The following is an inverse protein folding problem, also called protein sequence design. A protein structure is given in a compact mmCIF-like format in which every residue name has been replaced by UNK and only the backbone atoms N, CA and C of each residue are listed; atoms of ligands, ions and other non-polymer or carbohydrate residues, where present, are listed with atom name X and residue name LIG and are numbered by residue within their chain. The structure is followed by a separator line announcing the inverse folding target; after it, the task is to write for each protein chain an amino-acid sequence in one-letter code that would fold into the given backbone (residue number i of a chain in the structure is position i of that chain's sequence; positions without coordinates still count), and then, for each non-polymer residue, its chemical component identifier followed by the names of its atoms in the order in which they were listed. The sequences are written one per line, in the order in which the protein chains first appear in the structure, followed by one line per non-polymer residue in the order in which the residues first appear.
data_IF_995467419995
#
_entry.id   IF_995467419995
#
_cell.length_a   1.000
_cell.length_b   1.000
_cell.length_c   1.000
_cell.angle_alpha   90.00
_cell.angle_beta   90.00
_cell.angle_gamma   90.00
#
_symmetry.space_group_name_H-M   'P 1'
#
loop_
_entity.id
_entity.type
_entity.pdbx_description
1 polymer ?
#
# COMPACT_ATOMS: atom_id res chain seq x y z
N UNK A 1 10.92 22.67 -9.59
CA UNK A 1 10.87 21.15 -9.80
C UNK A 1 11.61 20.81 -8.22
N UNK A 2 10.96 20.11 -7.26
CA UNK A 2 11.98 19.96 -6.56
C UNK A 2 13.23 18.79 -6.69
N UNK A 3 14.59 18.68 -5.53
CA UNK A 3 15.60 18.32 -5.57
C UNK A 3 15.38 16.75 -5.05
N UNK A 4 15.45 15.66 -4.94
CA UNK A 4 16.32 14.68 -3.85
C UNK A 4 16.62 14.88 -2.78
N UNK A 5 17.80 15.80 -2.62
CA UNK A 5 18.23 16.79 -1.91
C UNK A 5 17.66 17.37 -0.40
N UNK A 6 16.58 17.33 -1.02
CA UNK A 6 15.51 18.57 -0.10
C UNK A 6 14.41 17.70 0.53
N UNK A 7 14.54 16.60 0.39
CA UNK A 7 14.02 15.47 1.41
C UNK A 7 14.32 15.72 2.92
N UNK A 8 13.71 15.77 3.37
CA UNK A 8 14.05 15.46 4.78
C UNK A 8 14.18 14.34 5.56
N UNK A 9 15.45 14.09 6.44
CA UNK A 9 15.95 13.15 6.96
C UNK A 9 15.11 11.81 7.46
N UNK A 10 13.40 12.21 7.81
CA UNK A 10 12.67 11.21 8.04
C UNK A 10 12.33 10.67 6.92
N UNK A 11 11.92 11.31 5.64
CA UNK A 11 11.59 10.99 4.35
C UNK A 11 12.77 9.74 3.91
N UNK A 12 13.88 10.56 4.03
CA UNK A 12 14.99 9.52 3.86
C UNK A 12 14.93 7.91 4.50
N UNK A 13 14.50 8.41 5.49
CA UNK A 13 14.63 6.82 6.76
C UNK A 13 13.42 6.27 5.97
N UNK A 14 12.66 6.59 5.74
CA UNK A 14 11.10 6.19 5.19
C UNK A 14 11.54 5.37 3.94
N UNK A 15 12.21 6.04 2.68
CA UNK A 15 13.06 5.39 1.82
C UNK A 15 13.61 4.06 2.28
N UNK A 16 14.94 4.09 2.75
CA UNK A 16 15.33 2.90 3.18
C UNK A 16 14.55 1.55 4.02
N UNK A 17 13.76 2.62 4.88
CA UNK A 17 12.96 1.38 5.46
C UNK A 17 11.64 0.24 4.66
N UNK A 18 11.35 1.05 3.65
CA UNK A 18 10.94 0.24 2.07
C UNK A 18 11.47 -0.49 1.38
N UNK A 19 13.04 -0.01 1.21
CA UNK A 19 13.87 -1.24 0.27
C UNK A 19 14.35 -1.58 1.19
N UNK A 20 14.51 -2.22 2.20
CA UNK A 20 15.57 -2.92 3.07
C UNK A 20 14.13 -3.93 3.65
N UNK A 21 13.01 -3.38 3.68
CA UNK A 21 12.00 -4.63 4.14
C UNK A 21 10.80 -4.73 3.05
N UNK A 22 10.59 -6.05 2.88
CA UNK A 22 9.71 -6.30 1.46
C UNK A 22 8.13 -6.33 2.07
N UNK A 23 8.24 -5.88 3.55
CA UNK A 23 6.59 -5.94 3.86
C UNK A 23 7.04 -4.94 5.17
N UNK A 24 6.60 -3.65 4.74
CA UNK A 24 6.75 -2.30 5.87
C UNK A 24 5.38 -1.74 5.62
N UNK A 25 5.54 -0.98 6.83
CA UNK A 25 4.32 -0.08 7.04
C UNK A 25 4.80 1.67 7.22
N UNK A 26 4.36 2.34 6.66
CA UNK A 26 4.84 4.13 7.03
C UNK A 26 3.73 4.38 7.75
N UNK A 27 4.22 4.39 9.16
CA UNK A 27 2.66 5.40 9.95
C UNK A 27 2.77 7.07 10.32
N UNK A 28 2.59 7.72 9.17
CA UNK A 28 3.45 9.55 9.08
C UNK A 28 1.83 9.95 8.84
N UNK A 29 1.96 10.90 9.28
CA UNK A 29 0.96 12.19 9.57
C UNK A 29 0.54 12.74 8.22
N UNK A 30 -0.52 12.88 8.25
CA UNK A 30 -1.36 14.09 6.64
C UNK A 30 0.11 15.07 6.58
N UNK A 31 0.59 14.99 4.78
CA UNK A 31 1.49 16.31 4.78
C UNK A 31 3.14 15.60 4.73
N UNK A 32 3.00 14.81 5.57
CA UNK A 32 4.67 14.42 6.12
C UNK A 32 5.74 14.01 5.22
N UNK A 33 4.67 13.68 3.80
CA UNK A 33 5.48 13.15 2.29
C UNK A 33 5.91 11.81 2.34
N UNK A 34 4.52 11.15 2.73
CA UNK A 34 4.52 9.61 2.37
C UNK A 34 4.71 9.39 0.90
N UNK A 35 3.90 9.84 -0.13
CA UNK A 35 3.76 9.81 -1.33
C UNK A 35 5.19 10.01 -2.09
N UNK A 36 6.11 10.89 -1.64
CA UNK A 36 7.33 11.29 -2.47
C UNK A 36 8.32 9.94 -1.63
N UNK A 37 8.28 9.83 -0.90
CA UNK A 37 8.80 8.70 0.11
C UNK A 37 8.82 7.69 -0.54
N UNK A 38 7.74 7.24 -0.87
CA UNK A 38 7.45 5.57 -1.44
C UNK A 38 7.95 6.07 -2.90
N UNK A 39 7.45 7.15 -3.74
CA UNK A 39 8.14 7.28 -5.04
C UNK A 39 9.40 7.26 -5.12
N UNK A 40 10.22 7.91 -4.30
CA UNK A 40 11.97 8.00 -4.57
C UNK A 40 12.34 6.16 -3.69
N UNK A 41 11.58 5.45 -2.81
CA UNK A 41 11.59 3.82 -3.23
C UNK A 41 11.29 3.20 -4.24
N UNK A 42 10.07 3.16 -5.10
CA UNK A 42 9.59 2.61 -5.68
C UNK A 42 11.14 2.80 -7.25
N UNK A 43 11.03 4.52 -7.20
CA UNK A 43 12.33 4.53 -8.11
C UNK A 43 13.85 3.54 -7.93
N UNK A 44 14.35 4.01 -6.96
CA UNK A 44 15.22 3.12 -6.58
C UNK A 44 15.40 1.53 -6.79
N UNK A 45 13.99 1.04 -6.30
CA UNK A 45 13.83 -0.04 -6.79
C UNK A 45 14.08 -1.10 -8.06
N UNK A 46 13.19 0.01 -8.83
CA UNK A 46 13.31 -0.16 -10.55
C UNK A 46 14.43 0.17 -11.12
N UNK A 47 15.63 1.28 -11.03
CA UNK A 47 16.80 1.64 -11.26
C UNK A 47 17.60 0.33 -10.91
N UNK A 48 17.30 -0.51 -9.19
CA UNK A 48 18.26 -1.65 -9.23
C UNK A 48 18.05 -2.62 -10.07
N UNK A 49 16.69 -2.65 -10.82
CA UNK A 49 16.20 -4.23 -11.01
C UNK A 49 15.82 -5.16 -10.13
N UNK A 50 15.21 -4.31 -8.79
CA UNK A 50 14.65 -5.28 -7.76
C UNK A 50 12.93 -5.71 -8.09
N UNK A 51 12.23 -4.43 -8.78
CA UNK A 51 11.00 -5.22 -9.17
C UNK A 51 11.23 -4.39 -10.45
N UNK A 52 9.96 -4.74 -11.48
CA UNK A 52 9.78 -4.52 -12.65
C UNK A 52 8.75 -4.17 -12.69
N UNK A 53 7.70 -3.29 -11.51
CA UNK A 53 6.67 -2.69 -11.78
C UNK A 53 5.93 -2.73 -10.40
N UNK A 54 5.02 -1.88 -10.11
CA UNK A 54 4.31 -1.71 -8.92
C UNK A 54 3.04 -1.37 -9.08
N UNK A 55 1.82 -1.97 -8.43
CA UNK A 55 0.58 -1.51 -8.43
C UNK A 55 0.63 -0.68 -7.16
N UNK A 56 -0.31 0.95 -7.35
CA UNK A 56 -0.42 1.05 -6.24
C UNK A 56 -2.06 1.94 -6.16
N UNK A 57 -2.51 1.05 -4.69
CA UNK A 57 -4.07 0.89 -4.21
C UNK A 57 -4.51 2.39 -3.09
N UNK A 58 -5.13 3.09 -3.67
CA UNK A 58 -5.39 4.51 -3.48
C UNK A 58 -7.03 4.66 -3.37
N UNK A 59 -7.52 5.40 -2.66
CA UNK A 59 -8.76 6.93 -2.76
C UNK A 59 -8.78 6.89 -4.25
N UNK A 60 -9.64 7.09 -4.64
CA UNK A 60 -9.88 7.28 -6.12
C UNK A 60 -9.34 8.70 -6.62
N UNK A 61 -9.51 9.66 -5.81
CA UNK A 61 -9.24 11.16 -6.10
C UNK A 61 -7.61 11.08 -5.70
N UNK A 62 -6.68 10.19 -5.25
CA UNK A 62 -5.70 10.21 -4.47
C UNK A 62 -4.87 9.76 -6.06
N UNK A 63 -5.39 8.64 -6.78
CA UNK A 63 -4.83 7.50 -7.92
C UNK A 63 -5.14 8.65 -9.09
N UNK A 64 -6.10 9.49 -9.13
CA UNK A 64 -6.10 9.96 -10.51
C UNK A 64 -5.52 11.39 -10.37
N UNK A 65 -4.58 12.33 -9.22
CA UNK A 65 -3.69 13.38 -8.81
C UNK A 65 -2.80 13.30 -8.75
N UNK A 66 -3.07 13.07 -7.34
CA UNK A 66 -1.98 13.42 -6.37
C UNK A 66 -0.22 12.51 -6.41
N UNK A 67 -0.88 11.09 -6.82
CA UNK A 67 0.79 10.38 -7.37
C UNK A 67 1.40 10.89 -8.65
N UNK A 68 0.60 11.14 -9.81
CA UNK A 68 0.56 11.70 -10.68
C UNK A 68 1.74 13.07 -10.77
N UNK A 69 1.25 14.02 -9.73
CA UNK A 69 1.43 15.81 -9.52
C UNK A 69 3.30 15.12 -8.78
N UNK A 70 3.26 14.20 -7.60
CA UNK A 70 3.90 14.56 -6.94
C UNK A 70 5.21 13.65 -7.74
N UNK A 71 4.95 12.94 -9.31
CA UNK A 71 5.88 12.56 -10.41
C UNK A 71 6.58 13.68 -10.61
N UNK A 72 5.55 15.06 -11.52
CA UNK A 72 6.13 16.03 -11.76
C UNK A 72 6.45 17.05 -10.73
N UNK A 73 6.44 16.81 -9.60
CA UNK A 73 6.74 17.92 -8.60
C UNK A 73 8.77 17.72 -8.56
N UNK A 74 8.73 16.53 -8.65
CA UNK A 74 10.39 16.17 -8.48
C UNK A 74 10.65 15.42 -9.08
N UNK A 75 11.99 16.06 -9.28
CA UNK A 75 13.48 16.29 -10.74
C UNK A 75 13.44 14.76 -10.71
N UNK A 76 13.97 14.34 -9.79
CA UNK A 76 14.34 12.59 -9.43
C UNK A 76 12.98 11.78 -10.27
N UNK A 77 12.25 12.19 -10.02
CA UNK A 77 11.16 10.90 -10.47
C UNK A 77 10.05 11.02 -11.46
N UNK A 78 10.42 12.33 -12.25
CA UNK A 78 10.62 12.92 -14.00
C UNK A 78 10.41 11.58 -14.96
N UNK A 79 11.15 10.56 -14.78
CA UNK A 79 11.00 9.39 -15.74
C UNK A 79 10.84 8.69 -15.35
N UNK A 80 9.82 8.44 -14.34
CA UNK A 80 8.84 7.26 -14.01
C UNK A 80 7.19 7.57 -14.71
N UNK A 81 6.71 6.65 -15.09
CA UNK A 81 5.78 6.22 -16.30
C UNK A 81 4.65 5.80 -14.83
N UNK A 82 3.34 6.47 -15.39
CA UNK A 82 2.42 6.14 -13.90
C UNK A 82 0.87 5.39 -15.22
N UNK A 83 0.27 4.59 -14.97
CA UNK A 83 -1.18 4.03 -15.59
C UNK A 83 -2.59 3.84 -14.48
N UNK A 84 -2.67 4.85 -15.01
CA UNK A 84 -4.29 5.15 -13.83
C UNK A 84 -5.47 4.18 -14.55
N UNK A 85 -5.63 2.81 -13.68
CA UNK A 85 -6.75 2.11 -13.69
C UNK A 85 -7.78 2.37 -13.26
N UNK A 86 -8.33 3.34 -14.57
CA UNK A 86 -9.84 3.87 -14.10
C UNK A 86 -11.58 4.28 -15.24
N UNK A 87 -12.19 4.26 -15.01
CA UNK A 87 -13.35 4.62 -15.95
C UNK A 87 -14.00 2.94 -16.23
N UNK A 88 -14.92 2.74 -17.55
CA UNK A 88 -15.22 1.63 -18.06
C UNK A 88 -14.31 0.31 -17.77
N UNK A 89 -15.02 -0.93 -17.79
CA UNK A 89 -13.98 -1.79 -18.20
C UNK A 89 -13.15 -1.71 -19.34
N UNK A 90 -13.76 -1.69 -20.72
CA UNK A 90 -12.38 -1.72 -21.14
C UNK A 90 -11.21 -0.66 -21.23
N UNK A 91 -11.73 0.86 -20.48
CA UNK A 91 -10.51 1.66 -20.33
C UNK A 91 -9.68 1.17 -19.24
N UNK A 92 -10.29 0.25 -18.09
CA UNK A 92 -9.49 -0.49 -17.29
C UNK A 92 -8.40 -1.33 -17.69
N UNK A 93 -9.29 -2.14 -18.82
CA UNK A 93 -8.04 -3.08 -19.99
C UNK A 93 -7.05 -2.59 -20.47
N UNK A 94 -6.95 -1.62 -21.12
CA UNK A 94 -6.48 -1.13 -22.08
C UNK A 94 -5.24 0.25 -21.19
N UNK A 95 -5.87 0.31 -20.09
CA UNK A 95 -5.07 1.03 -18.82
C UNK A 95 -3.90 -0.03 -18.04
N UNK A 96 -4.44 -1.64 -17.82
CA UNK A 96 -3.15 -2.28 -17.13
C UNK A 96 -2.74 -3.05 -18.48
N UNK A 97 -2.99 -3.35 -19.42
CA UNK A 97 -2.21 -3.54 -20.61
C UNK A 97 -1.07 -2.66 -21.12
N UNK A 98 -1.17 -1.73 -20.88
CA UNK A 98 0.00 -0.84 -21.23
C UNK A 98 1.30 -0.31 -20.52
N UNK A 99 2.25 -0.90 -20.87
CA UNK A 99 3.21 -1.16 -19.95
C UNK A 99 3.82 0.22 -19.22
N UNK A 100 3.80 0.22 -18.06
CA UNK A 100 4.18 1.45 -17.04
C UNK A 100 5.43 1.08 -15.80
N UNK A 101 5.98 1.94 -15.15
CA UNK A 101 6.33 1.84 -13.90
C UNK A 101 5.47 1.35 -12.72
N UNK A 102 4.23 2.29 -12.47
CA UNK A 102 3.11 2.31 -11.43
C UNK A 102 2.38 2.50 -12.57
N UNK A 103 1.19 1.18 -11.87
CA UNK A 103 -0.16 1.05 -11.71
C UNK A 103 -1.31 1.49 -10.88
N UNK A 104 -1.99 2.53 -11.25
CA UNK A 104 -2.75 3.72 -10.16
C UNK A 104 -4.32 2.84 -9.71
N UNK A 105 -4.44 1.94 -9.02
CA UNK A 105 -6.28 1.79 -8.76
C UNK A 105 -6.70 2.00 -7.64
N UNK A 106 -7.98 2.68 -7.67
CA UNK A 106 -9.12 2.92 -6.87
C UNK A 106 -9.23 1.18 -5.59
N UNK A 107 -9.15 1.72 -4.78
CA UNK A 107 -9.81 0.78 -4.05
C UNK A 107 -10.82 0.55 -3.76
N UNK A 108 -11.67 1.03 -4.33
CA UNK A 108 -13.12 0.46 -5.03
C UNK A 108 -12.88 -0.72 -5.84
N UNK A 109 -12.02 -0.34 -6.95
CA UNK A 109 -12.02 -1.52 -8.32
C UNK A 109 -10.80 -2.40 -7.61
N UNK A 110 -10.59 -2.75 -6.63
CA UNK A 110 -9.69 -4.02 -6.58
C UNK A 110 -10.16 -5.48 -6.23
N UNK A 111 -11.11 -5.26 -5.96
CA UNK A 111 -12.15 -6.67 -6.16
C UNK A 111 -12.31 -7.02 -8.04
N UNK A 112 -12.13 -5.83 -8.68
CA UNK A 112 -12.52 -6.00 -10.17
C UNK A 112 -11.19 -6.55 -10.88
N UNK A 113 -10.40 -6.15 -10.39
CA UNK A 113 -8.83 -6.48 -10.99
C UNK A 113 -8.66 -7.66 -10.56
N UNK A 114 -8.45 -7.73 -9.78
CA UNK A 114 -8.47 -9.46 -8.39
C UNK A 114 -9.09 -10.43 -9.76
N UNK A 115 -10.61 -10.19 -9.85
CA UNK A 115 -11.74 -11.14 -10.86
C UNK A 115 -11.15 -11.19 -12.03
N UNK A 116 -10.36 -10.13 -12.48
CA UNK A 116 -10.40 -9.92 -13.78
C UNK A 116 -8.86 -10.89 -13.78
N UNK A 117 -7.90 -10.71 -13.23
CA UNK A 117 -6.67 -11.92 -13.04
C UNK A 117 -7.17 -13.34 -13.10
N UNK A 118 -8.77 -14.16 -12.55
CA UNK A 118 -8.86 -15.08 -12.19
C UNK A 118 -8.66 -14.98 -10.68
N UNK A 119 -8.15 -14.46 -9.84
CA UNK A 119 -8.08 -14.47 -8.37
C UNK A 119 -6.80 -15.31 -8.11
N UNK A 120 -5.94 -15.40 -8.79
CA UNK A 120 -4.67 -16.05 -8.46
C UNK A 120 -3.26 -15.63 -8.55
N UNK A 121 -2.89 -14.63 -9.45
CA UNK A 121 -1.82 -14.03 -9.22
C UNK A 121 -2.07 -12.26 -9.80
N UNK A 122 -1.60 -11.20 -9.35
CA UNK A 122 -1.64 -10.33 -10.27
C UNK A 122 0.05 -10.00 -11.02
N UNK A 123 0.01 -9.39 -11.64
CA UNK A 123 0.95 -9.58 -12.55
C UNK A 123 2.17 -8.05 -11.82
N UNK A 124 2.15 -7.72 -11.10
CA UNK A 124 2.86 -6.81 -9.98
C UNK A 124 4.12 -7.19 -9.27
N UNK A 125 5.27 -7.11 -8.83
CA UNK A 125 6.13 -6.71 -7.91
C UNK A 125 6.11 -6.39 -6.75
N UNK A 126 5.40 -5.37 -6.70
CA UNK A 126 5.31 -4.78 -5.45
C UNK A 126 3.76 -3.73 -5.54
N UNK A 127 3.36 -4.33 -4.35
CA UNK A 127 1.70 -3.43 -3.94
C UNK A 127 2.31 -2.62 -2.64
N UNK A 128 1.54 -1.45 -3.24
CA UNK A 128 1.44 -0.14 -2.43
C UNK A 128 0.10 0.58 -2.08
N UNK A 129 -0.76 0.32 -0.79
CA UNK A 129 -1.61 0.43 0.03
C UNK A 129 -1.70 1.94 0.64
N UNK A 130 -2.08 2.79 -0.22
CA UNK A 130 -2.55 4.58 0.20
C UNK A 130 -3.68 4.08 1.18
N UNK A 131 -3.98 4.88 1.88
CA UNK A 131 -4.76 4.76 2.89
C UNK A 131 -4.89 3.46 3.75
N UNK A 132 -4.20 2.98 4.37
CA UNK A 132 -4.45 1.38 4.50
C UNK A 132 -5.00 0.60 5.86
N UNK A 133 -5.37 1.94 6.22
CA UNK A 133 -6.49 2.03 7.45
C UNK A 133 -8.08 2.04 7.15
N UNK A 134 -8.14 2.13 5.54
CA UNK A 134 -8.92 1.79 4.59
C UNK A 134 -9.78 0.60 4.49
N UNK A 135 -8.59 -0.59 4.39
CA UNK A 135 -8.85 -2.02 4.77
C UNK A 135 -8.96 -2.79 6.30
N UNK A 136 -9.21 -1.48 7.57
CA UNK A 136 -9.30 -2.41 8.83
C UNK A 136 -10.62 -3.29 8.58
N UNK A 137 -11.45 -3.47 8.09
CA UNK A 137 -12.59 -4.57 8.13
C UNK A 137 -12.39 -5.68 7.20
N UNK A 138 -11.73 -6.81 7.81
CA UNK A 138 -11.91 -7.89 7.86
C UNK A 138 -12.70 -8.39 7.10
N UNK A 139 -13.95 -8.29 7.22
CA UNK A 139 -15.19 -8.97 6.68
C UNK A 139 -15.40 -8.46 4.80
N UNK A 140 -14.64 -7.39 4.76
CA UNK A 140 -14.95 -6.26 3.42
C UNK A 140 -14.59 -7.40 2.21
N UNK A 141 -15.39 -7.23 1.07
CA UNK A 141 -14.97 -7.53 0.13
C UNK A 141 -13.58 -7.21 -0.27
N UNK A 142 -13.14 -5.99 -0.61
CA UNK A 142 -11.93 -5.59 -1.00
C UNK A 142 -11.09 -6.26 -0.08
N UNK A 143 -10.95 -6.09 1.20
CA UNK A 143 -9.88 -7.07 2.02
C UNK A 143 -10.05 -8.85 1.82
N UNK A 144 -11.02 -9.40 1.14
CA UNK A 144 -11.05 -10.52 1.32
C UNK A 144 -10.56 -10.68 -0.31
N UNK A 145 -10.66 -10.03 -0.81
CA UNK A 145 -10.08 -9.95 -2.85
C UNK A 145 -8.44 -9.79 -2.41
N UNK A 146 -8.45 -8.82 -1.47
CA UNK A 146 -6.72 -8.51 -1.92
C UNK A 146 -6.07 -9.78 -0.97
N UNK A 147 -6.21 -9.75 -0.22
CA UNK A 147 -6.24 -11.52 0.98
C UNK A 147 -5.46 -12.51 -0.19
N UNK A 148 -6.78 -12.67 -0.62
CA UNK A 148 -6.82 -13.92 -1.61
C UNK A 148 -5.49 -14.14 -2.91
N UNK A 149 -5.09 -12.58 -2.97
CA UNK A 149 -3.91 -12.87 -3.69
C UNK A 149 -2.74 -12.13 -3.08
N UNK A 150 -2.85 -12.17 -2.16
CA UNK A 150 -1.50 -11.52 -1.18
C UNK A 150 -0.24 -12.15 -1.28
N UNK A 151 -0.44 -13.18 -1.14
CA UNK A 151 0.66 -14.82 -0.80
C UNK A 151 1.27 -15.08 -2.16
N UNK A 152 1.32 -14.00 -3.21
CA UNK A 152 1.57 -13.90 -4.46
C UNK A 152 2.23 -12.78 -4.98
N UNK A 153 2.25 -11.71 -3.93
CA UNK A 153 2.67 -10.46 -3.95
C UNK A 153 4.32 -10.40 -2.98
N UNK A 154 5.85 -10.30 -3.99
CA UNK A 154 6.77 -10.31 -2.93
C UNK A 154 6.61 -8.94 -2.07
N UNK A 155 6.25 -8.02 -2.52
CA UNK A 155 6.60 -6.02 -1.77
C UNK A 155 5.29 -5.45 -1.37
N UNK A 156 5.06 -5.68 -0.26
CA UNK A 156 3.82 -4.77 0.08
C UNK A 156 3.86 -3.48 1.24
N UNK A 157 3.76 -2.28 0.63
CA UNK A 157 4.05 -1.18 1.37
C UNK A 157 2.57 -0.61 1.92
N UNK A 158 2.04 -0.56 3.25
CA UNK A 158 0.86 -0.23 3.49
C UNK A 158 1.41 1.74 4.04
N UNK A 159 0.92 2.30 3.72
CA UNK A 159 0.69 4.13 3.76
C UNK A 159 -0.06 4.02 4.78
N UNK A 160 -0.23 5.01 5.63
CA UNK A 160 -1.69 5.54 6.63
C UNK A 160 -1.03 6.68 7.52
N UNK A 161 -1.83 7.68 7.84
CA UNK A 161 -1.60 8.77 8.82
C UNK A 161 -2.15 8.20 10.68
N UNK A 162 -3.38 7.60 10.14
CA UNK A 162 -4.32 6.88 10.94
C UNK A 162 -4.37 5.50 11.16
N UNK A 163 -3.60 4.38 11.62
CA UNK A 163 -3.85 3.50 11.75
C UNK A 163 -4.39 2.71 12.41
N UNK A 164 -4.82 2.83 14.09
CA UNK A 164 -5.93 2.86 14.58
C UNK A 164 -7.10 4.06 15.07
N UNK A 165 -7.76 3.96 13.91
CA UNK A 165 -8.63 4.87 14.40
C UNK A 165 -10.03 5.03 15.87
N UNK A 166 -10.17 3.41 15.42
CA UNK A 166 -10.69 2.67 16.40
C UNK A 166 -10.73 1.48 17.34
N UNK A 167 -9.47 2.31 17.44
CA UNK A 167 -8.95 1.24 19.06
C UNK A 167 -8.04 0.08 17.97
N UNK A 168 -7.35 -0.89 19.00
CA UNK A 168 -6.10 -1.60 18.31
C UNK A 168 -6.27 -2.94 17.25
N UNK A 169 -7.98 -3.03 18.07
CA UNK A 169 -8.30 -4.37 16.55
C UNK A 169 -8.32 -3.79 15.27
N UNK A 170 -8.16 -2.25 14.69
CA UNK A 170 -8.35 -2.08 13.78
C UNK A 170 -7.09 -2.26 13.07
N UNK A 171 -5.70 -2.68 13.68
CA UNK A 171 -4.75 -3.15 12.73
C UNK A 171 -4.70 -4.39 12.74
N UNK A 172 -5.13 -5.33 13.14
CA UNK A 172 -5.33 -6.79 12.56
C UNK A 172 -5.38 -6.69 10.67
N UNK A 173 -6.34 -6.46 10.49
CA UNK A 173 -6.92 -6.50 8.94
C UNK A 173 -5.67 -5.40 8.31
N UNK A 174 -5.51 -4.70 8.67
CA UNK A 174 -4.20 -3.75 8.05
C UNK A 174 -2.89 -4.59 8.46
N UNK A 175 -2.88 -5.25 8.85
CA UNK A 175 -0.86 -5.73 9.10
C UNK A 175 -1.23 -7.51 8.45
N UNK A 176 -2.18 -8.01 8.44
CA UNK A 176 -2.76 -9.17 7.86
C UNK A 176 -1.99 -9.16 6.70
N UNK A 177 -2.42 -7.72 5.87
CA UNK A 177 -2.18 -7.67 4.14
C UNK A 177 -0.51 -7.25 4.43
N UNK A 178 -0.45 -6.99 5.48
CA UNK A 178 1.60 -6.62 5.25
C UNK A 178 2.40 -7.83 5.15
N UNK A 179 2.25 -8.50 6.23
CA UNK A 179 3.08 -9.37 6.66
C UNK A 179 2.43 -10.97 6.71
N UNK A 180 0.99 -11.11 6.43
CA UNK A 180 -0.20 -12.26 6.25
C UNK A 180 0.28 -12.75 7.52
N UNK A 181 -0.25 -11.97 8.90
CA UNK A 181 0.23 -12.88 10.02
C UNK A 181 1.12 -13.13 10.89
N UNK A 182 1.85 -12.59 10.31
CA UNK A 182 3.22 -13.01 11.09
C UNK A 182 3.63 -12.55 12.63
N UNK A 183 2.92 -10.83 12.61
CA UNK A 183 3.27 -9.88 14.19
C UNK A 183 1.74 -10.08 14.74
N UNK A 184 0.92 -10.09 14.00
CA UNK A 184 -0.46 -10.19 15.28
C UNK A 184 -1.10 -11.81 14.85
N UNK A 185 -0.51 -12.82 14.00
CA UNK A 185 -0.94 -13.62 13.78
C UNK A 185 -2.14 -13.72 12.91
N UNK A 186 -2.70 -15.16 12.93
CA UNK A 186 -3.24 -15.58 11.55
C UNK A 186 -5.08 -15.31 11.95
N UNK A 187 -5.97 -15.44 13.16
CA UNK A 187 -6.52 -15.12 13.65
C UNK A 187 -7.67 -14.08 14.27
N UNK A 188 -8.98 -13.52 14.07
CA UNK A 188 -8.79 -12.41 14.65
C UNK A 188 -9.56 -12.50 16.23
N UNK A 189 -9.82 -13.88 16.03
CA UNK A 189 -10.53 -14.55 17.02
C UNK A 189 -9.32 -14.15 18.35
N UNK A 190 -8.13 -14.66 18.17
CA UNK A 190 -7.36 -14.93 18.62
C UNK A 190 -6.53 -13.77 19.24
N UNK A 191 -6.19 -12.65 18.24
CA UNK A 191 -5.62 -11.14 18.60
C UNK A 191 -6.97 -10.91 19.36
N UNK A 192 -8.09 -10.94 19.11
CA UNK A 192 -9.35 -10.15 20.19
C UNK A 192 -9.10 -10.73 21.64
N UNK A 193 -8.69 -11.99 21.78
CA UNK A 193 -8.53 -12.88 22.89
C UNK A 193 -7.43 -11.79 24.04
N UNK A 194 -6.18 -11.90 23.09
CA UNK A 194 -5.29 -11.49 23.56
C UNK A 194 -5.59 -9.90 23.90
N UNK A 195 -5.61 -9.15 23.17
CA UNK A 195 -6.12 -7.67 23.62
C UNK A 195 -7.01 -7.42 24.74
N UNK A 196 -8.46 -8.77 25.16
CA UNK A 196 -9.38 -8.24 26.36
C UNK A 196 -8.27 -8.98 27.64
N UNK A 197 -7.17 -9.80 27.27
CA UNK A 197 -6.59 -10.46 28.86
C UNK A 197 -5.80 -8.99 29.23
N UNK A 198 -4.98 -8.24 27.95
CA UNK A 198 -4.10 -6.80 28.48
C UNK A 198 -5.05 -6.16 28.88
N UNK A 199 -6.08 -5.74 28.43
CA UNK A 199 -6.71 -4.66 29.44
C UNK A 199 -7.72 -5.18 30.83
N UNK A 200 -7.84 -6.36 30.82
CA UNK A 200 -8.15 -6.35 32.72
C UNK A 200 -6.77 -6.76 33.36
N UNK A 201 -5.65 -7.44 32.99
CA UNK A 201 -4.36 -7.08 33.83
C UNK A 201 -3.89 -5.55 33.83
N UNK A 202 -4.72 -4.98 33.59
CA UNK A 202 -4.17 -3.16 33.50
C UNK A 202 -5.13 -2.83 34.43
N UNK A 203 -6.18 -3.27 34.65
CA UNK A 203 -7.12 -2.56 35.97
C UNK A 203 -6.95 -3.17 37.45
N UNK A 204 -5.82 -3.99 37.40
CA UNK A 204 -6.03 -5.24 38.43
C UNK A 204 -4.70 -4.26 39.35
N UNK A 205 -3.93 -3.44 38.63
CA UNK A 205 -2.81 -3.35 39.35
C UNK A 205 -2.75 -1.40 39.61
#
# INVERSE_FOLDING_TARGET
MLERKQMHDYQNRAVAHIIDNECSALFLGCGMGKTVSTLTAIKDLLDNCIIANCLVIAPKKVTQVTWSDEIKAWAHLKDLTISVIDGTVKQRREAYEKQADIYAISRDNIVWLVTEFGGVKLPYDMVVIDELSSFKNYASKRFKALRKVRKFIPRVVGLTGTPSPNGLIDLFAQMYLIDQGQRLGKSITAYRDCLLYTSDAADEA
#
